data_IF_179193001891
#
_entry.id   IF_179193001891
#
_cell.length_a   1.000
_cell.length_b   1.000
_cell.length_c   1.000
_cell.angle_alpha   90.00
_cell.angle_beta   90.00
_cell.angle_gamma   90.00
#
_symmetry.space_group_name_H-M   'P 1'
#
loop_
_entity.id
_entity.type
_entity.pdbx_description
1 polymer ?
#
# COMPACT_ATOMS: atom_id res chain seq x y z
N UNK A 1 7.21 21.80 -11.84
CA UNK A 1 8.34 21.63 -11.76
C UNK A 1 7.57 19.61 -12.11
N UNK A 2 8.29 18.71 -12.80
CA UNK A 2 7.63 17.59 -13.10
C UNK A 2 8.27 16.35 -12.54
N UNK A 3 7.60 15.33 -11.38
CA UNK A 3 8.12 14.56 -10.84
C UNK A 3 7.40 13.11 -11.61
N UNK A 4 8.74 12.37 -12.37
CA UNK A 4 8.03 10.41 -12.48
C UNK A 4 8.39 10.07 -11.08
N UNK A 5 6.96 9.53 -10.65
CA UNK A 5 6.65 8.37 -9.74
C UNK A 5 7.25 7.10 -10.15
N UNK A 6 7.29 6.33 -9.14
CA UNK A 6 8.30 4.85 -10.03
C UNK A 6 7.48 3.76 -8.99
N UNK A 7 6.98 2.81 -9.34
CA UNK A 7 6.78 1.53 -8.69
C UNK A 7 7.13 0.06 -9.25
N UNK A 8 8.52 0.17 -9.25
CA UNK A 8 8.83 -1.18 -10.07
C UNK A 8 8.96 -2.42 -9.19
N UNK A 9 7.98 -3.58 -9.32
CA UNK A 9 7.49 -5.00 -9.05
C UNK A 9 8.96 -5.58 -9.24
N UNK A 10 8.62 -7.04 -9.39
CA UNK A 10 9.47 -8.24 -10.10
C UNK A 10 9.27 -8.29 -11.27
N UNK A 11 7.92 -8.40 -12.43
CA UNK A 11 7.28 -8.16 -13.45
C UNK A 11 6.78 -7.35 -14.32
N UNK A 12 6.40 -6.23 -13.26
CA UNK A 12 6.24 -5.02 -13.59
C UNK A 12 6.85 -3.69 -13.00
N UNK A 13 6.03 -2.47 -14.16
CA UNK A 13 6.39 -1.56 -13.98
C UNK A 13 5.40 -0.28 -13.71
N UNK A 14 5.23 0.63 -12.91
CA UNK A 14 3.75 1.26 -13.05
C UNK A 14 4.85 2.59 -12.68
N UNK A 15 4.17 3.55 -13.19
CA UNK A 15 4.76 4.88 -13.15
C UNK A 15 3.10 6.30 -13.49
N UNK A 16 4.07 7.62 -12.93
CA UNK A 16 2.64 7.90 -13.01
C UNK A 16 3.92 9.60 -13.36
N UNK A 17 3.47 10.51 -14.23
CA UNK A 17 4.15 11.84 -13.95
C UNK A 17 3.10 13.25 -13.33
N UNK A 18 3.66 13.43 -12.15
CA UNK A 18 3.16 14.66 -11.52
C UNK A 18 3.56 15.96 -11.94
N UNK A 19 2.68 17.10 -12.04
CA UNK A 19 2.89 18.63 -12.55
C UNK A 19 3.21 19.06 -10.66
N UNK A 20 4.09 19.17 -10.29
CA UNK A 20 4.10 19.63 -8.89
C UNK A 20 3.96 21.17 -8.56
N UNK A 21 3.61 21.92 -9.73
CA UNK A 21 2.67 23.50 -9.61
C UNK A 21 1.48 23.40 -8.93
N UNK A 22 0.88 22.35 -9.44
CA UNK A 22 -0.49 22.30 -9.07
C UNK A 22 -1.37 20.69 -8.38
N UNK A 23 -0.40 20.08 -8.79
CA UNK A 23 0.01 18.42 -7.78
C UNK A 23 -1.33 17.73 -8.67
N UNK A 24 -1.41 17.64 -10.20
CA UNK A 24 -2.33 17.14 -10.78
C UNK A 24 -1.20 16.07 -11.37
N UNK A 25 -1.87 14.82 -12.07
CA UNK A 25 -1.68 13.64 -13.19
C UNK A 25 -1.41 14.26 -13.98
N UNK A 26 -0.19 13.99 -14.99
CA UNK A 26 -0.23 14.42 -16.52
C UNK A 26 -0.24 13.02 -17.36
N UNK A 27 0.25 12.23 -16.51
CA UNK A 27 0.34 10.46 -17.16
C UNK A 27 0.56 9.84 -16.35
N UNK A 28 -0.26 8.46 -16.90
CA UNK A 28 0.20 7.23 -16.00
C UNK A 28 0.44 6.04 -16.88
N UNK A 29 1.09 5.34 -16.58
CA UNK A 29 0.92 4.18 -17.31
C UNK A 29 1.73 2.89 -16.61
N UNK A 30 1.88 1.63 -17.25
CA UNK A 30 2.05 0.33 -16.94
C UNK A 30 2.85 -0.67 -17.73
N UNK A 31 3.92 -1.12 -17.41
CA UNK A 31 4.43 -2.04 -18.29
C UNK A 31 4.09 -3.73 -17.16
N UNK A 32 3.68 -4.38 -18.13
CA UNK A 32 3.46 -5.94 -17.30
C UNK A 32 4.17 -7.15 -18.12
N UNK A 33 4.72 -7.96 -17.56
CA UNK A 33 5.33 -9.36 -17.83
C UNK A 33 6.80 -8.82 -18.45
N UNK A 34 7.68 -8.18 -17.74
CA UNK A 34 8.72 -7.95 -18.16
C UNK A 34 9.31 -8.91 -17.42
N UNK A 35 10.86 -9.02 -18.30
CA UNK A 35 10.78 -10.42 -18.60
C UNK A 35 10.25 -11.80 -18.96
N UNK A 36 9.41 -11.77 -19.39
CA UNK A 36 8.50 -12.85 -20.03
C UNK A 36 8.26 -12.71 -21.09
N UNK A 37 7.61 -13.44 -22.07
CA UNK A 37 7.28 -13.20 -23.37
C UNK A 37 5.71 -12.68 -23.20
N UNK A 38 5.01 -11.97 -24.24
CA UNK A 38 3.65 -11.10 -24.34
C UNK A 38 3.93 -10.08 -23.42
N UNK A 39 4.84 -9.71 -23.07
CA UNK A 39 4.58 -8.19 -22.39
C UNK A 39 3.49 -7.05 -22.98
N UNK A 40 3.03 -6.62 -21.90
CA UNK A 40 1.95 -5.72 -22.23
C UNK A 40 2.71 -3.58 -21.59
N UNK A 41 2.45 -3.11 -22.53
CA UNK A 41 2.97 -1.40 -22.26
C UNK A 41 1.67 -0.84 -22.46
N UNK A 42 1.02 0.20 -21.28
CA UNK A 42 -0.04 0.78 -21.56
C UNK A 42 0.51 2.42 -21.45
N UNK A 43 0.14 3.06 -21.79
CA UNK A 43 0.42 4.91 -21.42
C UNK A 43 -1.16 5.78 -21.64
N UNK A 44 -1.22 6.01 -20.41
CA UNK A 44 -2.43 7.03 -20.58
C UNK A 44 -2.41 8.57 -19.87
N UNK A 45 -2.43 9.58 -21.21
CA UNK A 45 -2.67 10.89 -20.53
C UNK A 45 -3.93 11.32 -19.73
N UNK A 46 -3.65 12.91 -18.94
CA UNK A 46 -4.62 13.12 -18.32
C UNK A 46 -5.89 13.56 -19.37
N UNK A 47 -5.54 13.66 -20.46
CA UNK A 47 -6.74 14.46 -21.44
C UNK A 47 -7.61 13.27 -21.95
N UNK A 48 -7.19 11.95 -21.59
CA UNK A 48 -7.76 10.62 -21.89
C UNK A 48 -7.13 10.08 -23.05
N UNK A 49 -5.93 10.55 -23.89
CA UNK A 49 -5.21 9.67 -25.30
C UNK A 49 -4.86 8.68 -23.98
N UNK A 50 -4.51 7.24 -24.84
CA UNK A 50 -4.44 6.28 -24.50
C UNK A 50 -3.60 5.52 -25.50
N UNK A 51 -1.99 4.91 -24.86
CA UNK A 51 -1.70 4.06 -25.97
C UNK A 51 -1.45 2.62 -25.28
N UNK A 52 -1.74 1.60 -25.96
CA UNK A 52 -1.79 0.50 -25.45
C UNK A 52 -0.83 -0.71 -26.50
N UNK A 53 0.24 -1.34 -26.27
CA UNK A 53 0.62 -2.21 -27.06
C UNK A 53 1.58 -3.59 -26.45
N UNK A 54 1.64 -4.24 -27.18
CA UNK A 54 2.45 -5.56 -27.13
C UNK A 54 3.60 -5.32 -27.14
N UNK A 55 4.19 -5.30 -26.19
CA UNK A 55 5.88 -5.42 -26.59
C UNK A 55 6.84 -6.18 -25.41
N UNK A 56 7.58 -6.94 -26.09
CA UNK A 56 8.72 -7.33 -25.21
C UNK A 56 9.40 -6.59 -24.55
N UNK A 57 9.63 -7.37 -22.82
CA UNK A 57 10.67 -6.16 -22.38
C UNK A 57 11.36 -7.01 -21.38
N UNK A 58 12.63 -7.22 -21.95
CA UNK A 58 13.31 -8.17 -21.45
C UNK A 58 13.93 -8.05 -19.85
N UNK A 59 13.64 -7.00 -19.59
CA UNK A 59 14.14 -6.00 -18.36
C UNK A 59 13.63 -5.03 -17.39
N UNK A 60 14.16 -4.40 -16.45
CA UNK A 60 13.63 -3.26 -15.98
C UNK A 60 14.00 -2.16 -16.88
N UNK A 61 15.21 -1.64 -17.76
CA UNK A 61 15.71 -1.17 -18.54
C UNK A 61 15.29 -1.19 -20.13
N UNK A 62 14.59 -2.49 -20.51
CA UNK A 62 13.89 -2.10 -21.55
C UNK A 62 12.42 -1.60 -20.94
N UNK A 63 12.23 -2.07 -20.02
CA UNK A 63 10.31 -1.34 -19.78
C UNK A 63 10.75 0.73 -19.45
N UNK A 64 12.15 1.17 -18.83
CA UNK A 64 12.05 2.37 -18.80
C UNK A 64 12.14 3.19 -20.03
N UNK A 65 13.02 2.52 -21.40
CA UNK A 65 12.81 3.08 -22.18
C UNK A 65 11.49 3.15 -23.10
N UNK A 66 10.70 1.99 -22.83
CA UNK A 66 9.24 2.47 -23.14
C UNK A 66 8.43 3.46 -22.51
N UNK A 67 8.97 4.23 -21.23
CA UNK A 67 8.57 4.82 -20.33
C UNK A 67 8.82 6.11 -21.36
N UNK A 68 10.24 6.26 -21.60
CA UNK A 68 10.76 7.12 -21.73
C UNK A 68 10.60 7.63 -23.12
N UNK A 69 9.80 6.69 -23.89
CA UNK A 69 9.19 6.85 -25.89
C UNK A 69 8.39 7.73 -25.20
N UNK A 70 7.31 7.36 -24.46
CA UNK A 70 6.18 7.28 -24.58
C UNK A 70 5.68 9.06 -24.20
N UNK A 71 6.72 9.21 -22.70
CA UNK A 71 6.74 10.72 -22.29
C UNK A 71 6.81 11.79 -23.76
N UNK A 72 7.83 11.32 -24.64
CA UNK A 72 7.75 12.44 -25.62
C UNK A 72 7.44 11.65 -27.27
N UNK A 73 6.27 11.10 -26.79
CA UNK A 73 5.98 10.25 -27.92
C UNK A 73 5.28 11.70 -28.69
N UNK A 74 5.50 11.60 -30.61
CA UNK A 74 4.99 12.78 -31.06
C UNK A 74 2.90 12.97 -31.11
N UNK A 75 2.35 11.63 -30.69
CA UNK A 75 1.11 11.27 -30.30
C UNK A 75 0.45 11.42 -29.03
N UNK A 76 1.03 10.54 -28.17
CA UNK A 76 0.70 10.23 -26.77
C UNK A 76 1.44 10.78 -25.68
N UNK A 77 2.79 11.98 -26.28
CA UNK A 77 3.35 12.71 -25.48
C UNK A 77 2.88 13.68 -24.55
N UNK A 78 3.42 14.17 -23.23
CA UNK A 78 2.92 14.93 -22.53
C UNK A 78 4.16 15.87 -22.41
N UNK A 79 5.48 15.92 -22.41
CA UNK A 79 6.85 16.81 -22.23
C UNK A 79 7.36 16.81 -23.39
N UNK A 80 7.76 17.60 -24.26
CA UNK A 80 8.57 18.34 -25.15
C UNK A 80 10.21 17.72 -25.10
N UNK A 81 10.68 17.81 -23.90
CA UNK A 81 12.12 17.00 -23.82
C UNK A 81 12.45 16.79 -22.28
N UNK A 82 13.20 15.28 -22.52
CA UNK A 82 13.12 14.69 -20.94
C UNK A 82 13.78 15.85 -19.77
N UNK A 83 14.09 16.82 -20.35
CA UNK A 83 14.89 17.70 -19.12
C UNK A 83 13.79 18.37 -18.22
N UNK A 84 12.60 18.28 -18.80
CA UNK A 84 10.99 18.26 -18.22
C UNK A 84 10.80 17.56 -17.00
N UNK A 85 11.07 16.30 -16.85
CA UNK A 85 11.31 15.64 -15.80
C UNK A 85 12.60 16.13 -14.56
N UNK A 86 12.15 16.54 -14.12
CA UNK A 86 13.04 17.48 -12.75
C UNK A 86 13.43 16.45 -11.77
N UNK A 87 12.81 15.38 -11.47
CA UNK A 87 13.58 14.15 -10.74
C UNK A 87 12.41 12.45 -10.33
N UNK A 88 12.97 12.09 -9.75
CA UNK A 88 12.50 10.64 -10.19
C UNK A 88 12.33 10.47 -8.79
N UNK A 89 11.07 9.96 -8.39
CA UNK A 89 10.29 9.18 -6.72
C UNK A 89 10.28 7.81 -6.93
N UNK A 90 11.00 6.71 -6.44
CA UNK A 90 10.50 5.32 -6.02
C UNK A 90 10.04 4.87 -4.76
N UNK A 91 9.39 4.13 -5.20
CA UNK A 91 8.55 3.41 -3.80
C UNK A 91 9.56 2.35 -3.76
N UNK A 92 9.64 1.87 -2.67
CA UNK A 92 10.71 1.00 -1.78
C UNK A 92 9.31 0.42 -0.66
N UNK A 93 9.22 -0.64 -0.53
CA UNK A 93 8.29 -1.51 0.55
C UNK A 93 9.47 -1.81 1.71
N UNK A 94 10.47 -1.96 1.91
CA UNK A 94 11.17 -2.67 3.15
C UNK A 94 12.53 -1.36 3.12
N UNK A 95 12.08 -0.40 4.15
CA UNK A 95 13.32 0.09 4.39
C UNK A 95 14.19 -0.35 5.57
N UNK A 96 13.74 -1.44 6.12
CA UNK A 96 14.13 -2.09 7.85
C UNK A 96 14.58 -0.87 8.54
N UNK A 97 15.56 -1.03 9.36
CA UNK A 97 15.73 -0.15 10.58
C UNK A 97 16.60 1.13 9.96
N UNK A 98 17.38 0.93 8.93
CA UNK A 98 18.24 1.97 8.42
C UNK A 98 17.39 3.43 7.30
N UNK A 99 16.50 2.73 7.07
CA UNK A 99 15.45 4.14 6.77
C UNK A 99 14.18 4.56 7.35
N UNK A 100 14.18 5.64 7.60
CA UNK A 100 12.88 6.20 8.82
C UNK A 100 11.79 7.38 8.17
N UNK A 101 13.06 7.68 6.90
CA UNK A 101 12.11 8.80 5.84
C UNK A 101 12.84 8.46 4.86
N UNK A 102 12.01 9.63 3.45
CA UNK A 102 12.76 9.58 2.40
C UNK A 102 13.87 10.24 1.75
N UNK A 103 14.85 9.20 1.30
CA UNK A 103 16.31 9.82 1.18
C UNK A 103 16.33 10.22 -0.52
N UNK A 104 17.38 10.82 -1.07
CA UNK A 104 18.09 11.23 -1.98
C UNK A 104 18.89 9.80 -2.37
N UNK A 105 18.84 9.39 -3.72
CA UNK A 105 19.79 7.93 -3.67
C UNK A 105 21.05 8.19 -4.43
N UNK A 106 21.89 7.88 -3.65
CA UNK A 106 23.38 7.85 -3.81
C UNK A 106 23.49 6.10 -3.89
N UNK A 107 25.06 5.74 -4.37
CA UNK A 107 25.20 4.22 -4.37
C UNK A 107 24.79 3.70 -2.19
N UNK A 108 25.34 4.28 -1.74
CA UNK A 108 25.22 3.80 -0.59
C UNK A 108 23.85 3.56 -0.32
N UNK A 109 22.82 4.12 -1.02
CA UNK A 109 21.59 4.21 -0.59
C UNK A 109 20.65 2.40 -1.26
N UNK A 110 21.70 2.59 -2.43
CA UNK A 110 21.20 1.28 -3.51
C UNK A 110 21.76 0.21 -2.42
N UNK A 111 23.36 0.06 -2.21
CA UNK A 111 23.46 -0.77 -1.04
C UNK A 111 22.97 -1.04 -0.02
N UNK A 112 22.41 -0.44 0.56
CA UNK A 112 21.67 -0.48 2.09
C UNK A 112 20.55 -0.84 1.41
N UNK A 113 19.50 -0.61 0.56
CA UNK A 113 18.35 -1.44 -0.04
C UNK A 113 18.66 -2.89 -0.45
N UNK A 114 19.61 -2.98 -1.01
CA UNK A 114 20.15 -4.36 -1.40
C UNK A 114 20.27 -5.36 0.06
N UNK A 115 21.16 -4.70 0.90
CA UNK A 115 21.20 -5.33 2.22
C UNK A 115 20.00 -6.37 3.02
N UNK A 116 19.03 -4.98 2.82
CA UNK A 116 17.77 -5.44 3.20
C UNK A 116 16.78 -6.77 2.64
N UNK A 117 17.69 -7.17 1.18
CA UNK A 117 16.74 -8.30 0.20
C UNK A 117 16.34 -9.73 0.88
N UNK A 118 16.88 -9.84 2.23
CA UNK A 118 16.74 -10.71 3.34
C UNK A 118 15.20 -10.87 4.01
N UNK A 119 15.12 -9.27 4.00
CA UNK A 119 13.18 -9.13 4.57
C UNK A 119 12.14 -9.12 3.62
N UNK A 120 12.69 -8.78 2.30
CA UNK A 120 11.93 -8.65 1.29
C UNK A 120 11.95 -9.20 -0.08
N UNK A 121 12.40 -10.24 -0.29
CA UNK A 121 13.49 -11.02 -1.37
C UNK A 121 12.69 -10.57 -2.61
N UNK A 122 11.26 -10.27 -2.46
CA UNK A 122 10.55 -10.67 -3.54
C UNK A 122 10.42 -9.11 -3.97
N UNK A 123 10.51 -7.86 -3.20
CA UNK A 123 10.03 -6.44 -3.25
C UNK A 123 12.24 -5.89 -3.30
N UNK A 124 12.86 -6.06 -2.80
CA UNK A 124 13.84 -4.93 -2.53
C UNK A 124 15.05 -4.91 -3.63
N UNK A 125 15.15 -6.51 -4.56
CA UNK A 125 15.86 -6.98 -5.45
C UNK A 125 15.35 -6.08 -6.17
N UNK A 126 13.70 -5.96 -7.02
CA UNK A 126 13.39 -5.60 -7.72
C UNK A 126 13.55 -4.22 -7.55
N UNK A 127 12.96 -3.61 -6.87
CA UNK A 127 13.28 -1.90 -6.62
C UNK A 127 14.90 -1.58 -6.66
N UNK A 128 16.00 -2.20 -6.38
CA UNK A 128 17.08 -1.76 -6.64
C UNK A 128 17.57 -1.82 -8.20
N UNK A 129 17.07 -2.43 -8.85
CA UNK A 129 17.55 -3.04 -10.28
C UNK A 129 16.19 -1.81 -10.93
N UNK A 130 15.39 -1.45 -10.73
CA UNK A 130 14.48 -0.46 -10.99
C UNK A 130 14.92 0.61 -10.77
N UNK A 131 15.85 1.42 -9.51
CA UNK A 131 16.72 2.55 -9.56
C UNK A 131 17.97 2.10 -10.78
N UNK A 132 18.75 1.10 -10.62
CA UNK A 132 19.72 1.11 -11.31
C UNK A 132 19.10 1.17 -12.75
N UNK A 133 18.29 0.85 -13.28
CA UNK A 133 17.89 0.81 -14.65
C UNK A 133 17.09 2.55 -15.17
N UNK A 134 16.41 2.68 -14.38
CA UNK A 134 16.19 4.39 -14.43
C UNK A 134 17.62 4.79 -14.22
N UNK A 135 18.33 5.32 -13.50
CA UNK A 135 19.33 6.07 -13.85
C UNK A 135 20.26 5.67 -15.23
N UNK A 136 20.33 4.58 -15.74
CA UNK A 136 20.94 4.27 -16.92
C UNK A 136 19.84 5.04 -18.05
N UNK A 137 18.68 4.98 -18.11
CA UNK A 137 17.57 5.38 -19.36
C UNK A 137 17.68 7.02 -19.24
N UNK A 138 17.14 7.61 -17.84
CA UNK A 138 17.06 8.75 -17.90
C UNK A 138 18.52 9.58 -17.48
N UNK A 139 19.40 8.99 -16.96
CA UNK A 139 20.86 9.74 -16.67
C UNK A 139 21.08 9.94 -15.55
N UNK A 140 22.31 10.20 -14.72
CA UNK A 140 22.59 10.86 -13.29
C UNK A 140 22.63 11.43 -12.96
N UNK A 141 23.02 12.73 -14.22
CA UNK A 141 21.89 13.90 -13.70
C UNK A 141 20.60 14.48 -13.20
N UNK A 142 19.63 13.22 -13.51
CA UNK A 142 18.52 13.65 -12.62
C UNK A 142 18.10 12.83 -11.37
N UNK A 143 18.06 13.93 -10.43
CA UNK A 143 18.17 14.01 -9.05
C UNK A 143 17.05 12.61 -8.63
N UNK A 144 16.97 11.35 -7.82
CA UNK A 144 16.28 10.62 -7.56
C UNK A 144 15.93 10.26 -6.26
N UNK A 145 15.13 10.10 -5.73
CA UNK A 145 14.42 9.87 -4.63
C UNK A 145 13.92 8.54 -4.13
N UNK A 146 13.91 7.92 -2.92
CA UNK A 146 13.29 6.59 -2.55
C UNK A 146 12.55 7.18 -1.40
N UNK A 147 11.18 6.19 -1.62
CA UNK A 147 10.05 6.73 -0.91
C UNK A 147 9.74 5.19 -0.14
N UNK A 148 9.94 5.16 0.93
CA UNK A 148 9.76 3.32 1.89
C UNK A 148 8.24 3.20 2.62
N UNK A 149 7.57 2.61 2.08
CA UNK A 149 6.45 1.85 2.69
C UNK A 149 6.51 2.06 4.51
N UNK A 150 7.77 1.61 4.84
CA UNK A 150 7.70 1.14 6.41
C UNK A 150 8.20 2.55 7.35
N UNK A 151 8.44 3.33 6.59
CA UNK A 151 8.79 4.98 7.15
C UNK A 151 8.12 5.22 7.61
N UNK A 152 6.89 5.56 7.59
CA UNK A 152 5.62 5.73 8.35
C UNK A 152 5.39 5.71 9.41
N UNK A 153 5.92 3.90 9.82
CA UNK A 153 5.72 3.22 11.11
C UNK A 153 6.83 3.38 11.77
N UNK A 154 7.91 4.18 11.59
CA UNK A 154 9.20 4.30 12.19
C UNK A 154 8.82 4.46 13.64
N UNK A 155 8.00 5.37 13.96
CA UNK A 155 7.52 6.02 14.85
C UNK A 155 7.40 5.13 16.50
N UNK A 156 6.92 3.65 15.94
CA UNK A 156 6.37 2.54 16.55
C UNK A 156 7.23 2.24 17.82
N UNK A 157 6.36 2.44 19.26
CA UNK A 157 7.61 2.17 20.45
C UNK A 157 7.56 0.69 20.31
N UNK A 158 8.69 -0.04 21.29
CA UNK A 158 9.36 -1.20 21.51
C UNK A 158 8.60 -2.34 21.58
N UNK A 159 7.35 -1.85 22.70
CA UNK A 159 6.34 -2.83 23.06
C UNK A 159 5.11 -3.12 21.51
N UNK A 160 5.36 -2.25 20.62
CA UNK A 160 4.12 -2.74 19.88
C UNK A 160 4.82 -3.23 18.45
N UNK A 161 6.50 -3.30 18.13
CA UNK A 161 6.98 -3.58 17.50
C UNK A 161 7.55 -5.17 17.54
N UNK A 162 7.83 -5.33 18.63
CA UNK A 162 8.42 -6.41 19.51
C UNK A 162 7.81 -8.15 18.88
N UNK A 163 8.25 -8.61 18.79
CA UNK A 163 7.59 -9.65 18.53
C UNK A 163 8.30 -10.96 19.85
N UNK A 164 7.08 -12.06 19.86
CA UNK A 164 7.19 -12.62 21.40
C UNK A 164 8.22 -14.09 21.07
N UNK A 165 9.10 -13.48 20.38
CA UNK A 165 10.27 -14.72 20.00
C UNK A 165 11.85 -14.46 20.85
N UNK A 166 12.56 -15.33 20.95
CA UNK A 166 14.17 -14.86 21.44
C UNK A 166 14.75 -13.45 21.32
N UNK A 167 14.59 -12.91 22.13
CA UNK A 167 15.59 -11.50 22.03
C UNK A 167 16.76 -11.75 20.83
N UNK A 168 17.28 -11.92 20.68
CA UNK A 168 18.48 -12.35 19.82
C UNK A 168 18.21 -13.10 18.47
N UNK A 169 16.66 -12.81 18.06
CA UNK A 169 16.48 -12.72 16.95
C UNK A 169 16.21 -11.13 16.22
N UNK A 170 15.94 -10.62 17.05
CA UNK A 170 15.48 -9.08 16.93
C UNK A 170 17.26 -8.22 16.56
N UNK A 171 18.00 -8.75 17.36
CA UNK A 171 19.28 -8.22 17.36
C UNK A 171 20.42 -9.07 16.28
N UNK A 172 20.06 -10.15 15.80
CA UNK A 172 20.44 -10.87 14.43
C UNK A 172 19.88 -10.74 13.35
N UNK A 173 18.74 -10.44 13.28
CA UNK A 173 17.87 -11.00 12.07
C UNK A 173 17.30 -9.38 11.95
N UNK A 174 16.96 -8.13 13.21
CA UNK A 174 15.82 -7.25 12.51
C UNK A 174 14.72 -7.84 12.60
N UNK A 175 14.41 -9.21 13.73
CA UNK A 175 12.71 -9.41 13.48
C UNK A 175 11.97 -8.91 14.36
N UNK A 176 11.17 -7.79 13.47
CA UNK A 176 10.29 -7.12 14.23
C UNK A 176 9.08 -6.82 13.41
N UNK A 177 8.23 -5.94 14.07
CA UNK A 177 7.07 -5.50 13.05
C UNK A 177 8.00 -4.54 12.67
N UNK A 178 7.36 -3.74 10.88
CA UNK A 178 7.60 -2.86 10.49
C UNK A 178 6.26 -2.12 9.78
N UNK A 179 5.62 -2.78 9.40
CA UNK A 179 4.04 -2.05 8.75
C UNK A 179 4.88 -1.49 7.50
N UNK A 180 3.40 -1.85 6.37
CA UNK A 180 3.69 -1.63 4.91
C UNK A 180 2.36 -0.64 4.62
N UNK A 181 2.11 -0.19 3.44
CA UNK A 181 1.34 0.85 2.86
C UNK A 181 1.21 2.10 4.23
N UNK A 182 2.49 2.96 4.37
CA UNK A 182 3.02 4.07 5.21
C UNK A 182 2.67 5.09 4.21
N UNK A 183 3.15 5.04 2.95
CA UNK A 183 2.79 6.28 1.83
C UNK A 183 1.06 6.54 2.25
N UNK A 184 0.53 5.71 2.21
CA UNK A 184 -1.10 5.54 2.30
C UNK A 184 -1.57 5.93 3.71
N UNK A 185 -1.19 5.12 4.58
CA UNK A 185 -2.06 5.97 6.04
C UNK A 185 -1.32 7.06 6.63
N UNK A 186 -0.42 7.77 5.95
CA UNK A 186 0.23 9.35 5.74
C UNK A 186 -0.65 9.86 5.27
N UNK A 187 -0.96 9.47 3.69
CA UNK A 187 -1.65 10.42 3.07
C UNK A 187 -2.94 10.76 4.11
N UNK A 188 -4.00 9.76 3.70
CA UNK A 188 -5.44 9.77 4.65
C UNK A 188 -5.23 10.30 5.76
N UNK A 189 -4.24 9.99 6.67
CA UNK A 189 -4.01 10.80 8.04
C UNK A 189 -4.39 11.92 7.86
N UNK A 190 -3.62 12.74 6.69
CA UNK A 190 -3.05 13.88 7.33
C UNK A 190 -4.50 15.11 6.12
N UNK A 191 -5.09 14.41 5.49
CA UNK A 191 -6.01 14.69 4.51
C UNK A 191 -7.45 14.63 5.24
N UNK A 192 -7.84 13.64 6.09
CA UNK A 192 -8.39 13.09 7.45
C UNK A 192 -8.30 14.48 7.77
N UNK A 193 -7.20 15.40 8.50
CA UNK A 193 -7.24 16.07 9.67
C UNK A 193 -7.50 17.76 9.06
N UNK A 194 -7.19 17.64 7.49
CA UNK A 194 -7.54 18.56 6.63
C UNK A 194 -9.41 18.64 6.78
N UNK A 195 -9.96 17.84 6.26
CA UNK A 195 -11.38 17.55 5.83
C UNK A 195 -11.95 17.85 7.39
N UNK A 196 -11.52 17.68 8.54
CA UNK A 196 -11.88 18.06 10.17
C UNK A 196 -11.79 19.28 10.44
N UNK A 197 -10.64 20.23 9.79
CA UNK A 197 -10.25 21.25 9.95
C UNK A 197 -9.62 21.40 11.60
N UNK A 198 -8.58 20.19 11.90
CA UNK A 198 -7.77 20.26 13.10
C UNK A 198 -6.34 19.84 12.66
N UNK A 199 -5.36 20.59 13.21
CA UNK A 199 -4.17 19.87 13.56
C UNK A 199 -3.83 18.33 14.04
N UNK A 200 -3.31 17.73 13.06
CA UNK A 200 -3.28 16.21 13.09
C UNK A 200 -2.80 15.45 14.29
N UNK A 201 -1.19 17.48 14.88
CA UNK A 201 -0.90 16.42 16.52
C UNK A 201 -2.10 16.76 17.23
N UNK A 202 -3.23 17.13 17.43
CA UNK A 202 -4.59 16.77 18.07
C UNK A 202 -4.85 15.64 18.40
N UNK A 203 -5.03 15.10 17.10
CA UNK A 203 -5.72 14.29 16.47
C UNK A 203 -5.80 12.32 17.14
N UNK A 204 -6.17 11.78 17.13
CA UNK A 204 -6.24 10.27 17.20
C UNK A 204 -6.95 9.44 16.35
N UNK A 205 -6.13 8.96 15.27
CA UNK A 205 -6.76 8.03 14.15
C UNK A 205 -6.51 6.78 13.78
N UNK A 206 -7.81 6.02 13.19
CA UNK A 206 -7.08 4.84 12.81
C UNK A 206 -8.07 4.49 11.29
N UNK A 207 -6.87 4.29 10.50
CA UNK A 207 -6.57 4.24 9.07
C UNK A 207 -6.98 3.02 8.78
N UNK A 208 -7.90 2.82 7.88
CA UNK A 208 -7.63 0.69 7.34
C UNK A 208 -7.87 1.69 6.06
N UNK A 209 -6.75 0.77 5.74
CA UNK A 209 -6.62 0.61 3.92
C UNK A 209 -6.88 -0.89 3.54
N UNK A 210 -7.89 -1.12 2.97
CA UNK A 210 -8.21 -2.26 2.45
C UNK A 210 -7.99 -2.52 0.95
N UNK A 211 -7.44 -3.01 0.44
CA UNK A 211 -7.03 -3.65 -1.20
C UNK A 211 -7.18 -5.07 -0.36
N UNK A 212 -6.34 -5.55 -1.97
CA UNK A 212 -6.05 -7.21 -1.86
C UNK A 212 -4.76 -7.31 -1.09
N UNK A 213 -3.86 -6.51 -0.38
CA UNK A 213 -3.03 -6.03 0.57
C UNK A 213 -4.34 -4.85 1.82
N UNK A 214 -3.91 -5.31 2.60
CA UNK A 214 -4.76 -4.87 3.82
C UNK A 214 -3.72 -4.69 4.81
N UNK A 215 -4.46 -3.23 4.96
CA UNK A 215 -3.49 -3.41 7.08
C UNK A 215 -4.29 -1.85 7.48
N UNK A 216 -4.41 -1.92 8.81
CA UNK A 216 -4.93 -0.98 9.92
C UNK A 216 -3.65 -0.53 10.58
N UNK A 217 -4.06 0.82 10.81
CA UNK A 217 -2.94 1.42 11.44
C UNK A 217 -3.33 2.44 12.41
N UNK A 218 -2.88 2.42 13.76
CA UNK A 218 -2.85 3.48 14.62
C UNK A 218 -2.08 4.48 14.98
N UNK A 219 -2.83 5.73 15.05
CA UNK A 219 -2.25 7.23 15.07
C UNK A 219 -2.62 7.99 16.03
N UNK A 220 -1.45 8.37 16.80
CA UNK A 220 -1.74 9.08 17.95
C UNK A 220 -0.82 11.01 17.57
N UNK A 221 -1.26 11.79 17.32
CA UNK A 221 -0.90 13.11 16.80
C UNK A 221 0.26 12.87 15.52
N UNK A 222 0.08 12.28 15.01
CA UNK A 222 0.11 12.19 13.15
C UNK A 222 1.72 11.29 13.66
N UNK A 223 1.88 10.32 14.50
CA UNK A 223 2.64 9.39 14.87
C UNK A 223 2.20 7.84 14.86
N UNK A 224 2.64 6.96 14.38
CA UNK A 224 2.19 5.51 14.55
C UNK A 224 2.58 5.00 15.77
N UNK A 225 1.75 4.63 16.88
CA UNK A 225 1.58 3.91 17.41
C UNK A 225 1.76 2.40 17.43
N UNK A 226 0.84 2.05 16.40
CA UNK A 226 1.42 0.47 16.25
C UNK A 226 -0.04 0.35 14.79
N UNK A 227 0.49 -0.98 14.36
CA UNK A 227 -0.07 -1.07 12.75
C UNK A 227 -0.22 -2.75 12.87
N UNK A 228 -0.96 -3.41 11.75
CA UNK A 228 -1.60 -4.61 11.81
C UNK A 228 -0.50 -5.63 10.60
N UNK A 229 0.35 -5.18 9.74
CA UNK A 229 1.35 -5.88 8.97
C UNK A 229 2.54 -5.95 9.77
N UNK A 230 3.47 -7.04 9.75
CA UNK A 230 4.63 -7.66 10.77
C UNK A 230 5.92 -7.32 10.27
N UNK A 231 6.36 -8.31 10.00
CA UNK A 231 7.83 -8.69 9.71
C UNK A 231 7.37 -8.32 8.20
N UNK A 232 7.00 -8.88 7.49
CA UNK A 232 6.61 -8.63 5.98
C UNK A 232 4.89 -8.14 5.76
N UNK A 233 4.41 -8.23 4.53
CA UNK A 233 3.24 -7.78 4.45
C UNK A 233 2.25 -9.10 4.75
N UNK A 234 2.29 -9.68 5.08
CA UNK A 234 1.83 -11.22 5.27
C UNK A 234 0.50 -11.02 6.81
N UNK A 235 1.37 -10.61 7.94
CA UNK A 235 0.85 -10.29 8.99
C UNK A 235 -1.01 -9.70 8.83
N UNK A 236 -1.38 -9.41 10.42
CA UNK A 236 -3.08 -8.80 10.35
C UNK A 236 -3.95 -9.49 10.15
N UNK A 237 -4.83 -9.38 9.21
CA UNK A 237 -5.72 -9.87 9.48
C UNK A 237 -5.86 -10.70 7.08
N UNK A 238 -7.02 -11.18 7.66
CA UNK A 238 -7.26 -11.54 6.61
C UNK A 238 -7.47 -10.83 5.10
N UNK A 239 -6.99 -11.18 3.57
CA UNK A 239 -6.70 -10.47 2.58
C UNK A 239 -6.85 -10.93 1.27
N UNK A 240 -7.02 -10.96 0.24
CA UNK A 240 -7.33 -11.22 -0.79
C UNK A 240 -6.92 -12.50 -1.49
N UNK A 241 -5.64 -12.81 -0.73
CA UNK A 241 -5.05 -13.92 -0.67
C UNK A 241 -4.10 -14.63 0.20
N UNK A 242 -3.33 -13.63 1.30
CA UNK A 242 -3.18 -13.91 2.37
C UNK A 242 -3.73 -14.27 3.49
N UNK A 243 -2.83 -14.85 4.35
CA UNK A 243 -3.88 -15.67 5.65
C UNK A 243 -4.24 -14.24 6.65
N UNK A 244 -2.74 -13.18 7.16
CA UNK A 244 -3.26 -12.68 8.59
C UNK A 244 -2.43 -13.59 9.50
N UNK A 245 -2.52 -12.98 10.49
CA UNK A 245 -2.10 -13.91 11.39
C UNK A 245 -3.26 -14.74 11.67
N UNK A 246 -2.00 -15.88 12.12
CA UNK A 246 -2.61 -17.42 12.56
C UNK A 246 -1.98 -17.94 13.53
N UNK A 247 -2.16 -19.28 14.46
CA UNK A 247 -1.89 -19.72 15.09
C UNK A 247 -0.14 -20.46 14.77
N UNK A 248 0.83 -19.99 15.25
CA UNK A 248 2.47 -20.75 14.15
C UNK A 248 2.03 -22.02 14.40
N UNK A 249 1.52 -22.65 15.41
CA UNK A 249 1.33 -24.40 15.03
C UNK A 249 0.64 -24.36 13.74
N UNK A 250 -0.63 -23.92 13.23
CA UNK A 250 -1.12 -24.42 11.77
C UNK A 250 -0.32 -24.37 11.08
N UNK A 251 1.32 -23.69 11.04
CA UNK A 251 1.94 -24.00 9.75
C UNK A 251 2.82 -24.57 9.65
N UNK A 252 3.41 -25.59 10.90
CA UNK A 252 4.04 -26.76 11.16
C UNK A 252 3.26 -27.86 11.28
N UNK A 253 1.68 -28.01 11.22
CA UNK A 253 0.77 -28.91 11.92
C UNK A 253 0.41 -29.03 10.03
N UNK A 254 0.07 -28.40 8.72
CA UNK A 254 -0.22 -28.52 8.10
C UNK A 254 0.95 -29.20 7.04
N UNK A 255 2.37 -28.42 7.43
CA UNK A 255 3.80 -29.01 6.98
C UNK A 255 3.71 -30.33 6.74
N UNK A 256 3.43 -31.23 8.32
CA UNK A 256 3.77 -31.94 8.74
C UNK A 256 2.91 -33.05 7.65
N UNK A 257 1.91 -32.49 7.96
CA UNK A 257 0.81 -33.75 7.34
C UNK A 257 0.85 -33.65 5.83
N UNK A 258 1.12 -31.88 5.09
CA UNK A 258 0.95 -32.20 3.72
C UNK A 258 2.45 -32.59 3.10
N UNK A 259 3.33 -32.68 4.15
CA UNK A 259 4.86 -33.16 3.53
C UNK A 259 5.19 -31.96 2.51
N UNK A 260 5.39 -30.78 3.56
CA UNK A 260 6.01 -29.42 2.50
C UNK A 260 7.28 -28.64 2.95
N UNK A 261 7.29 -28.28 1.76
CA UNK A 261 8.74 -27.42 2.46
C UNK A 261 8.28 -25.60 2.97
N UNK A 262 9.61 -25.22 4.00
CA UNK A 262 8.60 -24.06 4.19
C UNK A 262 8.15 -23.49 2.78
N UNK A 263 9.09 -23.13 2.17
CA UNK A 263 8.38 -22.24 0.14
C UNK A 263 7.33 -22.60 -0.09
N UNK A 264 6.70 -24.17 0.13
CA UNK A 264 6.08 -24.46 -0.34
C UNK A 264 4.32 -24.00 0.60
N UNK A 265 5.25 -23.79 2.10
CA UNK A 265 3.83 -23.14 3.41
C UNK A 265 3.76 -21.43 2.77
N UNK A 266 5.15 -21.27 2.79
CA UNK A 266 5.11 -19.40 2.46
C UNK A 266 4.16 -19.02 0.94
N UNK A 267 4.33 -20.20 -0.18
CA UNK A 267 3.22 -19.95 -1.30
C UNK A 267 2.20 -20.18 -0.97
N UNK A 268 1.84 -20.75 0.30
CA UNK A 268 -0.12 -20.96 0.84
C UNK A 268 -0.60 -19.97 1.29
N UNK A 269 0.45 -19.57 2.33
CA UNK A 269 0.17 -18.29 3.20
C UNK A 269 -0.09 -17.00 2.50
N UNK A 270 0.60 -17.06 1.29
CA UNK A 270 0.49 -15.94 0.63
C UNK A 270 -0.08 -15.72 -0.44
N UNK A 271 -0.61 -17.25 -1.08
CA UNK A 271 -0.99 -16.88 -2.49
C UNK A 271 -2.46 -17.92 -2.79
N UNK A 272 -2.80 -18.34 -1.57
CA UNK A 272 -3.44 -19.51 -1.81
C UNK A 272 -4.39 -19.43 -0.28
N UNK A 273 -4.51 -18.43 0.26
CA UNK A 273 -5.22 -18.48 1.63
C UNK A 273 -5.74 -17.09 1.72
N UNK A 274 -6.47 -16.77 2.32
CA UNK A 274 -7.42 -15.08 2.43
C UNK A 274 -8.70 -15.51 1.76
N UNK A 275 -9.11 -14.28 1.68
CA UNK A 275 -10.51 -14.53 0.56
C UNK A 275 -10.41 -15.51 -0.30
N UNK A 276 -9.33 -15.68 -1.21
CA UNK A 276 -9.65 -17.19 -2.46
C UNK A 276 -9.40 -18.38 -1.42
N UNK A 277 -8.92 -18.59 -0.11
CA UNK A 277 -8.69 -19.86 0.30
C UNK A 277 -10.09 -20.11 1.38
N UNK A 278 -10.66 -19.25 1.69
CA UNK A 278 -11.84 -19.32 2.36
C UNK A 278 -12.80 -19.63 1.46
N UNK A 279 -13.15 -18.79 0.45
CA UNK A 279 -14.13 -18.80 -0.05
C UNK A 279 -14.04 -19.68 -1.41
N UNK A 280 -13.07 -20.38 -2.28
CA UNK A 280 -12.67 -21.19 -3.17
C UNK A 280 -13.48 -20.39 -4.44
N UNK A 281 -13.15 -18.90 -4.59
CA UNK A 281 -13.89 -18.26 -5.44
C UNK A 281 -12.67 -17.56 -6.36
N UNK A 282 -12.57 -16.55 -5.52
CA UNK A 282 -11.17 -15.69 -5.88
C UNK A 282 -10.48 -14.58 -4.68
N UNK A 283 -9.87 -14.37 -5.12
CA UNK A 283 -8.97 -13.30 -4.55
C UNK A 283 -9.58 -11.56 -4.66
N UNK A 284 -10.38 -11.57 -5.77
CA UNK A 284 -11.21 -10.34 -5.75
C UNK A 284 -12.13 -10.17 -5.10
N UNK A 285 -12.59 -9.12 -4.27
CA UNK A 285 -13.42 -9.21 -3.35
C UNK A 285 -14.81 -8.99 -4.17
N UNK A 286 -14.71 -8.73 -5.16
CA UNK A 286 -15.63 -7.72 -6.29
C UNK A 286 -16.51 -9.32 -6.33
N UNK A 287 -15.36 -10.58 -6.73
CA UNK A 287 -15.99 -11.67 -7.36
C UNK A 287 -16.79 -12.72 -5.77
N UNK A 288 -16.29 -12.32 -4.83
CA UNK A 288 -16.40 -13.13 -3.66
C UNK A 288 -18.03 -12.46 -3.33
N UNK A 289 -17.89 -11.08 -3.23
CA UNK A 289 -19.36 -10.30 -3.26
C UNK A 289 -20.68 -10.57 -4.07
N UNK A 290 -20.52 -11.28 -5.55
CA UNK A 290 -21.16 -11.63 -6.09
C UNK A 290 -21.33 -12.97 -6.14
N UNK A 291 -20.49 -13.73 -5.37
CA UNK A 291 -20.91 -15.42 -5.54
C UNK A 291 -21.48 -15.51 -3.98
N UNK A 292 -21.21 -14.51 -3.09
CA UNK A 292 -22.45 -14.40 -1.24
C UNK A 292 -23.62 -14.00 -1.82
N UNK A 293 -23.95 -13.27 -2.86
CA UNK A 293 -25.39 -12.63 -3.29
C UNK A 293 -25.84 -13.67 -4.17
N UNK A 294 -25.34 -14.68 -4.66
CA UNK A 294 -25.99 -15.93 -5.40
C UNK A 294 -26.05 -17.00 -4.00
N UNK A 295 -25.79 -16.96 -3.19
CA UNK A 295 -25.97 -18.01 -2.42
C UNK A 295 -25.06 -18.95 -1.68
N UNK A 296 -23.44 -18.41 -2.39
CA UNK A 296 -22.04 -19.19 -1.90
C UNK A 296 -22.16 -18.65 -0.37
N UNK A 297 -22.40 -19.92 0.41
CA UNK A 297 -22.00 -20.11 1.86
C UNK A 297 -20.23 -19.43 2.50
N UNK A 298 -19.43 -20.38 1.78
CA UNK A 298 -17.82 -20.06 1.99
C UNK A 298 -17.79 -18.14 1.32
N UNK A 299 -18.49 -18.00 0.28
CA UNK A 299 -18.85 -16.69 -0.30
C UNK A 299 -18.75 -16.19 1.53
N UNK A 300 -20.10 -15.74 1.62
CA UNK A 300 -20.70 -15.28 2.60
C UNK A 300 -19.18 -15.41 4.16
N UNK A 301 -19.32 -16.66 4.51
CA UNK A 301 -18.42 -16.68 5.55
C UNK A 301 -17.34 -16.23 5.42
N UNK A 302 -16.55 -16.08 4.30
CA UNK A 302 -15.06 -15.34 4.00
C UNK A 302 -15.45 -13.57 4.36
N UNK A 303 -16.09 -13.07 4.10
CA UNK A 303 -16.36 -11.76 4.21
C UNK A 303 -17.07 -11.48 5.85
N UNK A 304 -17.71 -12.64 6.29
CA UNK A 304 -18.07 -12.32 8.35
C UNK A 304 -16.61 -12.79 8.59
N UNK A 305 -15.53 -13.25 8.29
CA UNK A 305 -14.87 -13.52 8.98
C UNK A 305 -13.45 -11.85 8.59
N UNK A 306 -13.79 -11.90 7.16
CA UNK A 306 -12.84 -9.98 7.43
C UNK A 306 -13.23 -8.81 7.81
N UNK A 307 -14.51 -9.11 7.84
CA UNK A 307 -15.32 -7.73 8.71
C UNK A 307 -14.79 -7.62 10.29
N UNK A 308 -15.18 -9.19 10.91
CA UNK A 308 -15.06 -9.89 11.97
C UNK A 308 -13.76 -9.32 12.53
N UNK A 309 -12.35 -9.71 11.87
CA UNK A 309 -11.15 -9.25 12.52
C UNK A 309 -11.07 -8.49 12.02
N UNK A 310 -11.50 -7.29 10.76
CA UNK A 310 -10.92 -5.88 10.66
C UNK A 310 -11.65 -5.07 12.47
N UNK A 311 -12.55 -5.37 12.63
CA UNK A 311 -13.47 -4.42 13.84
C UNK A 311 -12.73 -5.22 15.08
N UNK A 312 -12.39 -6.44 14.82
CA UNK A 312 -11.10 -6.77 16.27
C UNK A 312 -9.92 -5.68 15.97
N UNK A 313 -9.44 -5.80 15.01
CA UNK A 313 -7.86 -4.77 14.65
C UNK A 313 -8.21 -3.48 15.60
N UNK A 314 -9.17 -3.01 14.81
CA UNK A 314 -10.27 -1.74 15.36
C UNK A 314 -10.55 -1.54 16.92
N UNK A 315 -10.82 -2.40 17.01
CA UNK A 315 -11.03 -2.62 18.86
C UNK A 315 -9.65 -2.62 19.69
N UNK A 316 -8.95 -3.40 19.34
CA UNK A 316 -7.24 -3.14 19.94
C UNK A 316 -6.40 -2.20 19.80
N UNK A 317 -6.80 -1.33 18.53
CA UNK A 317 -6.48 0.06 18.56
C UNK A 317 -7.06 0.96 19.23
N UNK A 318 -7.96 1.54 18.94
CA UNK A 318 -8.85 2.11 20.40
C UNK A 318 -8.74 1.78 21.69
N UNK A 319 -8.40 0.91 21.95
CA UNK A 319 -7.45 0.54 23.42
C UNK A 319 -5.93 1.13 23.18
N UNK A 320 -5.05 0.75 22.28
CA UNK A 320 -3.87 1.04 22.56
C UNK A 320 -3.92 2.71 22.62
N UNK A 321 -4.39 3.47 21.63
CA UNK A 321 -4.98 5.23 21.52
C UNK A 321 -5.49 5.56 23.03
N UNK A 322 -6.29 4.62 23.44
CA UNK A 322 -7.21 5.29 24.60
C UNK A 322 -8.13 5.99 24.35
N UNK A 323 -8.56 5.54 23.09
CA UNK A 323 -10.05 6.41 22.13
C UNK A 323 -9.57 6.54 21.22
N UNK A 324 -9.94 7.07 20.02
CA UNK A 324 -10.07 7.61 18.78
C UNK A 324 -10.97 8.86 18.36
N UNK A 325 -10.71 10.07 17.64
CA UNK A 325 -11.44 11.21 16.59
C UNK A 325 -12.09 10.56 15.78
N UNK A 326 -11.20 9.75 15.09
CA UNK A 326 -11.80 9.51 13.09
C UNK A 326 -11.27 7.55 13.35
N UNK A 327 -12.09 7.27 12.64
CA UNK A 327 -11.60 6.35 11.34
C UNK A 327 -12.08 5.97 10.03
N UNK A 328 -10.59 6.23 9.40
CA UNK A 328 -10.93 6.31 7.95
C UNK A 328 -10.46 4.84 7.07
N UNK A 329 -11.67 5.02 5.99
CA UNK A 329 -11.76 3.83 4.94
C UNK A 329 -11.02 4.06 3.69
N UNK A 330 -9.73 3.72 3.50
CA UNK A 330 -9.35 4.08 2.29
C UNK A 330 -8.76 2.17 1.52
N UNK A 331 -8.43 2.72 0.09
CA UNK A 331 -8.05 1.60 -0.70
C UNK A 331 -9.25 0.74 -1.95
N UNK A 332 -8.88 -0.07 -2.73
CA UNK A 332 -9.89 -0.40 -3.44
C UNK A 332 -11.66 -1.13 -2.80
N UNK A 333 -11.29 -1.81 -1.97
CA UNK A 333 -11.90 -2.48 -0.79
C UNK A 333 -12.42 -1.11 0.32
N UNK A 334 -11.93 -0.43 0.82
CA UNK A 334 -12.20 0.49 1.38
C UNK A 334 -12.94 1.51 0.92
N UNK A 335 -12.75 2.02 0.22
CA UNK A 335 -13.44 2.84 -0.90
C UNK A 335 -14.64 2.61 -1.36
N UNK A 336 -14.59 1.96 -1.69
CA UNK A 336 -15.65 1.17 -3.24
C UNK A 336 -16.61 -0.11 -2.82
N UNK A 337 -16.34 -0.98 -1.46
CA UNK A 337 -17.09 -1.27 -0.61
C UNK A 337 -17.65 -0.98 0.40
N UNK A 338 -19.31 -0.23 0.17
CA UNK A 338 -19.88 0.17 1.18
C UNK A 338 -20.77 -0.84 2.28
N UNK A 339 -20.50 -1.89 2.24
CA UNK A 339 -21.34 -2.50 2.76
C UNK A 339 -20.29 -3.21 3.84
N UNK A 340 -19.04 -3.49 3.87
CA UNK A 340 -18.15 -3.76 4.72
C UNK A 340 -17.68 -2.53 5.58
N UNK A 341 -17.68 -1.39 5.16
CA UNK A 341 -17.20 -0.07 5.92
C UNK A 341 -19.01 -0.19 7.06
N UNK A 342 -20.31 -0.66 6.14
CA UNK A 342 -21.56 -1.01 7.26
C UNK A 342 -21.50 -1.63 8.10
N UNK A 343 -21.06 -3.01 7.95
CA UNK A 343 -21.07 -3.93 8.74
C UNK A 343 -19.66 -3.81 9.54
N UNK A 344 -18.77 -3.52 9.42
CA UNK A 344 -17.71 -2.81 10.91
C UNK A 344 -18.77 -1.92 11.55
N UNK A 345 -19.05 -0.83 10.76
CA UNK A 345 -19.75 0.05 11.84
C UNK A 345 -20.68 -0.58 12.50
N UNK A 346 -21.41 -1.72 12.50
CA UNK A 346 -22.20 -2.33 13.46
C UNK A 346 -21.41 -3.09 14.39
N UNK A 347 -20.66 -3.21 13.86
CA UNK A 347 -19.76 -3.83 15.71
C UNK A 347 -18.94 -2.93 16.08
N UNK A 348 -19.10 -1.55 15.84
CA UNK A 348 -18.14 -1.05 16.75
C UNK A 348 -19.60 -0.05 17.34
N UNK A 349 -20.96 -0.01 17.11
CA UNK A 349 -22.22 0.89 17.79
C UNK A 349 -22.33 0.57 19.24
N UNK A 350 -21.99 -0.43 19.73
CA UNK A 350 -21.85 -0.48 21.21
C UNK A 350 -21.02 0.66 21.98
N UNK A 351 -20.11 1.23 21.09
CA UNK A 351 -19.01 2.69 21.12
C UNK A 351 -19.59 3.45 20.80
N UNK A 352 -20.79 3.76 20.52
CA UNK A 352 -21.63 4.66 19.87
C UNK A 352 -21.25 5.19 18.72
N UNK A 353 -20.23 4.34 17.72
CA UNK A 353 -19.79 4.98 16.31
C UNK A 353 -21.72 4.26 15.57
N UNK A 354 -21.54 5.58 14.72
CA UNK A 354 -22.93 5.52 13.81
C UNK A 354 -22.51 5.67 12.55
N UNK A 355 -22.44 5.06 10.91
CA UNK A 355 -23.01 5.07 10.46
C UNK A 355 -24.05 5.77 9.46
N UNK A 356 -23.96 6.84 8.79
CA UNK A 356 -25.05 7.23 7.97
C UNK A 356 -25.29 6.39 6.40
N UNK A 357 -26.07 5.28 6.39
CA UNK A 357 -26.68 4.24 5.22
C UNK A 357 -25.89 5.28 3.81
N UNK A 358 -27.32 6.30 4.17
CA UNK A 358 -27.25 6.74 2.20
C UNK A 358 -25.96 7.75 1.97
N UNK A 359 -24.86 8.29 3.14
CA UNK A 359 -24.11 9.05 2.88
C UNK A 359 -22.81 7.89 2.13
N UNK A 360 -22.76 6.60 3.12
CA UNK A 360 -21.66 5.40 3.08
C UNK A 360 -21.84 4.66 1.59
N UNK A 361 -23.10 4.96 1.46
CA UNK A 361 -23.72 4.20 -0.40
C UNK A 361 -23.24 5.32 -1.30
N UNK A 362 -23.44 6.70 -1.24
CA UNK A 362 -22.70 7.57 -1.97
C UNK A 362 -21.41 7.56 -2.26
N UNK A 363 -20.46 7.46 -0.96
CA UNK A 363 -18.57 7.63 -0.67
C UNK A 363 -18.32 6.15 -1.60
N UNK A 364 -18.54 6.78 -2.94
CA UNK A 364 -17.69 5.24 -3.67
C UNK A 364 -17.12 6.21 -5.04
N UNK A 365 -16.31 5.48 -5.82
CA UNK A 365 -15.34 6.05 -6.92
C UNK A 365 -14.96 6.65 -7.10
N UNK A 366 -14.00 7.46 -6.10
CA UNK A 366 -13.14 8.47 -5.68
C UNK A 366 -13.63 9.88 -5.04
N UNK A 367 -14.83 9.44 -4.51
CA UNK A 367 -15.28 10.36 -3.62
C UNK A 367 -14.83 10.68 -2.32
N UNK A 368 -14.40 11.51 -1.70
CA UNK A 368 -13.87 11.65 -0.71
C UNK A 368 -15.44 12.39 0.99
N UNK A 369 -14.82 12.16 2.02
CA UNK A 369 -16.17 12.59 2.82
C UNK A 369 -16.46 12.02 3.68
N UNK A 370 -17.02 12.47 4.90
CA UNK A 370 -17.54 12.01 6.35
C UNK A 370 -19.04 10.89 5.75
N UNK A 371 -18.82 9.35 6.93
CA UNK A 371 -19.82 8.99 6.49
C UNK A 371 -20.96 8.80 7.46
N UNK A 372 -19.94 9.21 8.97
CA UNK A 372 -21.15 8.67 10.43
C UNK A 372 -21.93 10.04 10.41
N UNK A 373 -22.95 9.58 11.29
CA UNK A 373 -23.87 10.46 11.96
C UNK A 373 -23.35 11.50 12.85
N UNK A 374 -23.83 12.75 12.77
CA UNK A 374 -23.45 14.05 13.59
C UNK A 374 -23.62 13.56 15.17
N UNK A 375 -24.02 12.51 15.40
CA UNK A 375 -24.18 11.95 17.06
C UNK A 375 -23.05 10.88 17.09
N UNK A 376 -22.48 10.24 16.59
CA UNK A 376 -22.02 9.19 16.72
C UNK A 376 -20.45 9.69 17.26
N UNK A 377 -20.17 9.03 17.80
CA UNK A 377 -18.89 8.99 18.97
C UNK A 377 -17.61 9.15 18.97
N UNK A 378 -17.47 8.65 17.67
CA UNK A 378 -16.07 9.04 16.68
C UNK A 378 -16.97 8.81 14.81
N UNK A 379 -15.78 10.17 13.94
CA UNK A 379 -16.22 10.24 13.20
C UNK A 379 -15.67 9.47 11.98
N UNK A 380 -15.82 9.08 10.73
CA UNK A 380 -15.76 8.00 10.02
C UNK A 380 -15.82 8.45 8.86
N UNK A 381 -14.97 8.26 8.15
CA UNK A 381 -14.67 9.06 6.54
C UNK A 381 -13.86 7.86 5.72
N UNK A 382 -14.09 7.90 4.50
CA UNK A 382 -13.77 7.54 3.07
C UNK A 382 -12.80 8.52 2.27
N UNK A 383 -11.53 8.56 2.42
CA UNK A 383 -10.58 9.24 1.66
C UNK A 383 -10.01 8.27 0.62
N UNK A 384 -9.83 8.38 -0.93
CA UNK A 384 -8.91 7.68 -1.37
C UNK A 384 -7.53 8.05 -1.13
N UNK A 385 -6.95 6.73 -1.64
CA UNK A 385 -5.66 6.84 -1.06
C UNK A 385 -4.94 7.41 -2.33
N UNK A 386 -3.94 8.53 -2.43
CA UNK A 386 -2.96 9.00 -3.42
C UNK A 386 -1.68 8.66 -3.42
N UNK A 387 -1.02 7.33 -2.86
CA UNK A 387 0.37 7.36 -2.51
C UNK A 387 1.48 7.75 -3.29
N UNK A 388 1.20 8.24 -4.55
CA UNK A 388 2.02 8.49 -5.96
C UNK A 388 1.84 10.28 -5.63
N UNK A 389 1.03 10.99 -4.81
CA UNK A 389 1.40 12.38 -4.94
C UNK A 389 2.16 12.29 -3.46
N UNK A 390 2.01 11.24 -2.26
CA UNK A 390 3.36 11.48 -1.54
C UNK A 390 4.88 11.21 -1.78
N UNK A 391 4.85 10.15 -2.48
CA UNK A 391 6.22 10.01 -2.99
C UNK A 391 7.13 11.50 -4.04
N UNK A 392 5.77 12.39 -4.83
CA UNK A 392 5.93 13.24 -5.47
C UNK A 392 6.27 14.04 -4.63
N UNK A 393 5.27 14.62 -3.29
CA UNK A 393 5.58 15.63 -2.84
C UNK A 393 6.92 15.64 -1.72
N UNK A 394 7.51 14.38 -1.21
CA UNK A 394 8.94 13.91 -0.82
C UNK A 394 10.06 14.31 -1.80
N UNK A 395 9.98 13.70 -2.86
CA UNK A 395 10.89 14.04 -3.74
C UNK A 395 10.99 15.34 -3.98
N UNK A 396 10.39 15.66 -4.71
CA UNK A 396 9.97 17.62 -4.74
C UNK A 396 10.92 18.29 -3.09
N UNK A 397 10.04 18.09 -2.01
CA UNK A 397 10.98 18.42 -0.90
C UNK A 397 12.40 18.13 -0.29
N UNK A 398 13.27 17.08 -0.74
CA UNK A 398 14.24 16.80 -0.75
C UNK A 398 15.27 17.47 -2.37
N UNK A 399 14.57 17.58 -3.16
CA UNK A 399 15.27 17.71 -4.42
C UNK A 399 15.44 19.74 -4.98
N UNK A 400 14.16 20.06 -3.54
CA UNK A 400 14.29 21.74 -3.47
C UNK A 400 15.44 21.96 -2.49
N UNK A 401 16.52 21.00 -1.88
CA UNK A 401 17.00 21.72 -1.12
C UNK A 401 18.75 20.84 -1.68
N UNK A 402 18.90 20.63 -2.49
CA UNK A 402 20.00 20.47 -4.02
C UNK A 402 20.28 21.84 -4.50
#
# INVERSE_FOLDING_TARGET
>A
MKILVINAGSSSLKYQLIDMDNEQMVCKGNCERIGMPGGIFTHKTADGRELKKNVNMLDHAAAFMQVKNALIDGEYGVINSLDEVAAVGHRIVQGGSIFHESVLVDEKVIEDIESLIPLAPLHNKAHSQGIRACREVFGEQVPEVVVFDTAFHATMPPKAYMFNVPYEYYEKYAVRRYGFHGTSHRYVSHRCAQLMGQDIKDLKMITCHLGNGSSITAIDGGKVIDTSMGLTPLDGFMMGSRTGTLDPSVVTFIMEKEHLTPSEMDQILNKKSGLLGISGVSSDDRDVTKAAAEGNQRAQLAHDILEYQISKFIGGYLVALGGCDAIVFTAGVGENQSHHRQVVGEYLKFLGVKIDPELNEKMVLGKEGKISTPDSSMEVYVIPTNEELVIARDTKALVEKL
#
